data_IF_368259644922
#
_entry.id   IF_368259644922
#
_cell.length_a   1.000
_cell.length_b   1.000
_cell.length_c   1.000
_cell.angle_alpha   90.00
_cell.angle_beta   90.00
_cell.angle_gamma   90.00
#
_symmetry.space_group_name_H-M   'P 1'
#
loop_
_entity.id
_entity.type
_entity.pdbx_description
1 polymer ?
#
# COMPACT_ATOMS: atom_id res chain seq x y z
N UNK A 1 -36.46 12.63 -1.45
CA UNK A 1 -35.81 11.64 -0.87
C UNK A 1 -34.54 11.62 -1.03
N UNK A 2 -33.72 11.93 0.42
CA UNK A 2 -32.06 11.96 0.49
C UNK A 2 -31.15 10.75 0.42
N UNK A 3 -30.12 10.59 -0.94
CA UNK A 3 -28.78 10.33 -0.51
C UNK A 3 -28.88 8.41 0.19
N UNK A 4 -28.22 7.87 -1.08
CA UNK A 4 -27.27 7.08 -0.46
C UNK A 4 -26.25 7.07 -1.68
N UNK A 5 -25.08 7.51 -1.52
CA UNK A 5 -23.79 7.24 -2.27
C UNK A 5 -23.76 6.08 -2.09
N UNK A 6 -23.54 4.95 -3.13
CA UNK A 6 -22.99 3.94 -2.51
C UNK A 6 -21.80 3.61 -2.51
N UNK A 7 -21.81 3.22 -1.21
CA UNK A 7 -20.53 2.61 -0.25
C UNK A 7 -19.59 2.20 -1.41
N UNK A 8 -18.86 3.29 -1.91
CA UNK A 8 -17.55 3.27 -2.21
C UNK A 8 -16.40 2.96 -0.94
N UNK A 9 -16.66 1.98 -0.50
CA UNK A 9 -16.19 0.98 1.07
C UNK A 9 -15.65 -0.07 1.04
N UNK A 10 -14.55 -0.39 0.36
CA UNK A 10 -13.75 -1.41 0.26
C UNK A 10 -14.23 -2.73 -0.83
N UNK A 11 -13.71 -2.62 -1.75
CA UNK A 11 -14.26 -3.58 -3.47
C UNK A 11 -13.07 -4.75 -3.00
N UNK A 12 -11.97 -4.76 -1.61
CA UNK A 12 -11.05 -5.89 -1.49
C UNK A 12 -11.72 -7.47 -1.17
N UNK A 13 -12.45 -8.16 -1.79
CA UNK A 13 -12.49 -9.54 -0.87
C UNK A 13 -11.11 -9.86 -0.37
N UNK A 14 -10.42 -10.13 0.31
CA UNK A 14 -9.68 -11.33 0.97
C UNK A 14 -9.36 -12.69 0.20
N UNK A 15 -8.00 -12.67 -0.51
CA UNK A 15 -6.88 -13.32 -1.46
C UNK A 15 -5.99 -13.54 -1.18
N UNK A 16 -5.57 -14.80 -0.26
CA UNK A 16 -4.36 -14.60 0.16
C UNK A 16 -3.25 -15.02 -0.77
N UNK A 17 -3.96 -15.67 -2.21
CA UNK A 17 -2.99 -15.94 -3.57
C UNK A 17 -2.43 -14.46 -3.72
N UNK A 18 -3.16 -13.07 -3.84
CA UNK A 18 -2.84 -11.95 -4.24
C UNK A 18 -2.13 -11.49 -3.16
N UNK A 19 -2.18 -11.87 -1.75
CA UNK A 19 -1.19 -11.39 -0.69
C UNK A 19 -0.03 -11.91 -1.37
N UNK A 20 -0.11 -13.36 -1.09
CA UNK A 20 1.54 -13.93 -1.21
C UNK A 20 2.18 -13.14 -3.03
N UNK A 21 1.13 -13.24 -3.91
CA UNK A 21 1.98 -12.59 -5.06
C UNK A 21 2.68 -11.25 -4.92
N UNK A 22 1.38 -10.43 -4.01
CA UNK A 22 2.27 -9.04 -4.28
C UNK A 22 3.67 -8.80 -3.21
N UNK A 23 3.68 -9.73 -1.93
CA UNK A 23 4.70 -10.14 -1.02
C UNK A 23 6.32 -10.27 -1.70
N UNK A 24 6.11 -11.16 -2.97
CA UNK A 24 6.49 -12.38 -3.34
C UNK A 24 7.46 -11.15 -4.62
N UNK A 25 6.88 -10.44 -4.95
CA UNK A 25 6.98 -9.47 -5.77
C UNK A 25 7.87 -8.23 -5.25
N UNK A 26 7.22 -8.27 -3.75
CA UNK A 26 7.57 -6.97 -3.16
C UNK A 26 9.47 -7.37 -2.97
N UNK A 27 9.32 -8.54 -2.31
CA UNK A 27 10.88 -9.06 -2.06
C UNK A 27 11.43 -9.22 -3.17
N UNK A 28 11.50 -9.79 -4.15
CA UNK A 28 12.14 -9.72 -5.59
C UNK A 28 12.95 -8.33 -5.77
N UNK A 29 11.95 -7.50 -5.85
CA UNK A 29 12.07 -5.66 -5.96
C UNK A 29 12.94 -5.09 -4.89
N UNK A 30 13.29 -5.68 -3.41
CA UNK A 30 14.00 -4.94 -2.37
C UNK A 30 15.16 -5.66 -2.61
N UNK A 31 16.20 -3.98 -3.70
CA UNK A 31 17.31 -4.12 -3.05
C UNK A 31 17.71 -3.06 -2.31
N UNK A 32 19.28 -2.88 -2.27
CA UNK A 32 20.08 -1.75 -1.37
C UNK A 32 19.72 -0.92 -1.39
N UNK A 33 19.20 0.12 -2.33
CA UNK A 33 18.63 1.31 -2.59
C UNK A 33 17.51 1.98 -1.83
N UNK A 34 18.08 2.62 -1.43
CA UNK A 34 16.53 3.42 -0.29
C UNK A 34 15.20 3.45 -1.73
N UNK A 35 15.54 3.44 -2.80
CA UNK A 35 14.36 3.80 -3.86
C UNK A 35 13.81 2.60 -3.60
N UNK A 36 14.38 1.22 -3.86
CA UNK A 36 13.46 -0.44 -4.27
C UNK A 36 13.53 -0.47 -3.08
N UNK A 37 14.07 -0.44 -2.01
CA UNK A 37 13.32 -0.70 -0.47
C UNK A 37 11.67 0.09 -0.51
N UNK A 38 12.04 1.14 -0.91
CA UNK A 38 10.39 2.21 -0.66
C UNK A 38 9.70 1.29 -1.56
N UNK A 39 10.04 1.39 -2.44
CA UNK A 39 9.13 0.53 -3.73
C UNK A 39 8.54 -0.97 -3.53
N UNK A 40 9.54 -1.49 -2.52
CA UNK A 40 9.10 -2.77 -1.68
C UNK A 40 8.09 -2.48 -0.62
N UNK A 41 8.30 -1.66 0.02
CA UNK A 41 7.28 -0.98 0.96
C UNK A 41 5.76 -0.66 1.06
N UNK A 42 5.98 0.11 -0.69
CA UNK A 42 4.52 0.17 -1.19
C UNK A 42 3.82 -1.34 -1.48
N UNK A 43 4.60 -1.87 -2.16
CA UNK A 43 3.69 -3.08 -2.27
C UNK A 43 3.52 -4.01 -1.70
N UNK A 44 3.86 -4.30 0.17
CA UNK A 44 3.95 -5.07 0.58
C UNK A 44 2.39 -4.27 1.60
N UNK A 45 2.36 -2.75 1.32
CA UNK A 45 1.03 -1.88 2.44
C UNK A 45 -0.21 -2.46 1.29
N UNK A 46 0.25 -2.65 0.17
CA UNK A 46 -1.41 -2.73 -0.74
C UNK A 46 -1.61 -4.62 -1.01
N UNK A 47 -0.19 -5.02 -0.59
CA UNK A 47 -0.84 -6.75 -0.25
C UNK A 47 -1.66 -6.58 1.23
N UNK A 48 -1.75 -5.50 2.09
CA UNK A 48 -2.74 -5.35 3.28
C UNK A 48 -4.03 -5.63 2.85
N UNK A 49 -4.20 -4.96 1.35
CA UNK A 49 -5.79 -4.47 1.20
C UNK A 49 -6.79 -6.39 0.86
N UNK A 50 -5.99 -6.97 0.77
CA UNK A 50 -6.28 -8.50 0.84
C UNK A 50 -5.92 -9.55 1.74
N UNK A 51 -5.54 -9.27 2.34
CA UNK A 51 -5.28 -9.55 3.70
C UNK A 51 -6.42 -9.82 5.15
N UNK A 52 -7.00 -10.62 5.01
CA UNK A 52 -8.14 -10.98 6.21
C UNK A 52 -7.98 -10.72 7.21
N UNK A 53 -6.77 -10.41 7.65
CA UNK A 53 -6.38 -10.38 9.26
C UNK A 53 -5.80 -8.93 9.02
N UNK A 54 -5.56 -8.05 8.13
CA UNK A 54 -4.98 -6.98 8.16
C UNK A 54 -6.12 -5.82 8.26
N UNK A 55 -6.25 -4.98 9.27
CA UNK A 55 -7.58 -3.48 9.03
C UNK A 55 -6.70 -2.71 8.09
N UNK A 56 -6.70 -2.24 6.88
CA UNK A 56 -6.50 -1.87 6.03
C UNK A 56 -7.20 -0.94 5.10
N UNK A 57 -7.45 0.31 4.76
CA UNK A 57 -7.95 1.24 4.26
C UNK A 57 -6.91 1.69 2.99
N UNK A 58 -7.74 1.77 1.05
CA UNK A 58 -6.94 2.31 -0.10
C UNK A 58 -6.44 3.65 0.44
N UNK A 59 -7.43 4.11 1.38
CA UNK A 59 -7.03 5.80 1.38
C UNK A 59 -5.65 5.85 2.37
N UNK A 60 -5.75 4.86 3.64
CA UNK A 60 -4.43 5.25 4.26
C UNK A 60 -3.57 4.86 3.30
N UNK A 61 -3.58 3.74 2.31
CA UNK A 61 -2.59 3.37 1.87
C UNK A 61 -2.04 4.20 0.70
N UNK A 62 -2.73 5.17 0.35
CA UNK A 62 -2.65 6.41 -0.92
C UNK A 62 -1.80 7.49 0.23
N UNK A 63 -2.79 7.78 1.44
CA UNK A 63 -1.87 8.77 2.20
C UNK A 63 -0.41 8.10 2.24
N UNK A 64 0.12 7.19 2.87
CA UNK A 64 1.17 6.61 3.07
C UNK A 64 2.27 6.64 1.76
N UNK A 65 1.60 6.41 0.51
CA UNK A 65 2.54 6.35 -0.50
C UNK A 65 2.77 7.75 -1.02
N UNK A 66 1.88 8.65 -1.16
CA UNK A 66 1.87 9.74 -1.23
C UNK A 66 3.42 10.92 0.02
N UNK A 67 3.25 10.23 1.50
CA UNK A 67 3.90 10.67 2.09
C UNK A 67 5.13 10.54 1.87
N UNK A 68 5.51 8.67 1.27
CA UNK A 68 6.80 8.73 1.36
C UNK A 68 7.58 9.14 0.26
N UNK A 69 6.47 9.22 -1.47
CA UNK A 69 7.08 10.32 -2.46
C UNK A 69 7.15 11.66 -2.33
N UNK A 70 6.33 12.34 -1.87
CA UNK A 70 7.02 13.80 -1.13
C UNK A 70 8.24 14.01 -0.21
N UNK A 71 8.22 13.02 0.79
CA UNK A 71 9.74 12.94 1.36
C UNK A 71 10.58 12.62 0.84
N UNK A 72 10.82 11.80 -0.29
CA UNK A 72 11.95 11.61 -1.14
C UNK A 72 12.34 13.06 -2.11
N UNK A 73 10.75 13.87 -2.79
CA UNK A 73 11.16 15.02 -3.19
C UNK A 73 11.91 15.94 -2.20
N UNK A 74 11.35 16.07 -0.63
CA UNK A 74 11.92 16.59 0.02
C UNK A 74 13.32 16.36 0.33
N UNK A 75 14.26 15.06 -0.23
CA UNK A 75 15.66 14.83 0.69
C UNK A 75 15.54 14.18 2.03
N UNK A 76 14.21 13.55 2.39
CA UNK A 76 14.84 12.82 3.79
C UNK A 76 14.01 12.25 4.73
N UNK A 77 13.63 11.96 5.51
CA UNK A 77 12.69 11.84 6.50
C UNK A 77 13.53 11.82 8.00
N UNK A 78 14.77 12.60 7.47
CA UNK A 78 15.62 13.21 9.02
C UNK A 78 16.24 14.39 8.31
N UNK A 79 15.18 15.42 8.55
CA UNK A 79 16.07 17.07 9.05
C UNK A 79 14.80 18.05 9.72
#
# INVERSE_FOLDING_TARGET
>A
MTDAGSDEGSDFEPDPGRVDFLRTVADDVRGDSSESKQLANVLYRVSDLYDEDEDTSPEEIVRNVKFILEVNERGGLGR
#
